data_IF_173230010096
#
_entry.id   IF_173230010096
#
_cell.length_a   1.000
_cell.length_b   1.000
_cell.length_c   1.000
_cell.angle_alpha   90.00
_cell.angle_beta   90.00
_cell.angle_gamma   90.00
#
_symmetry.space_group_name_H-M   'P 1'
#
loop_
_entity.id
_entity.type
_entity.pdbx_description
1 polymer ?
#
# COMPACT_ATOMS: atom_id res chain seq x y z
N UNK A 1 -3.76 -5.62 -18.84
CA UNK A 1 -3.93 -5.94 -17.58
C UNK A 1 -4.68 -6.90 -16.85
N UNK A 2 -3.76 -7.78 -15.82
CA UNK A 2 -3.77 -8.39 -15.51
C UNK A 2 -4.84 -8.86 -14.48
N UNK A 3 -5.94 -9.40 -14.62
CA UNK A 3 -6.95 -9.93 -14.01
C UNK A 3 -6.88 -10.80 -13.23
N UNK A 4 -6.26 -10.85 -11.82
CA UNK A 4 -6.25 -11.29 -10.53
C UNK A 4 -7.77 -10.96 -10.06
N UNK A 5 -8.40 -12.59 -9.73
CA UNK A 5 -9.21 -12.19 -9.02
C UNK A 5 -9.65 -12.42 -7.36
N UNK A 6 -8.43 -10.92 -6.67
CA UNK A 6 -8.89 -10.77 -5.78
C UNK A 6 -9.54 -10.27 -4.71
N UNK A 7 -10.31 -10.05 -3.92
CA UNK A 7 -11.09 -9.71 -3.19
C UNK A 7 -10.35 -8.80 -1.69
N UNK A 8 -10.36 -7.46 -2.22
CA UNK A 8 -9.24 -6.77 -1.34
C UNK A 8 -10.04 -6.53 0.02
N UNK A 9 -9.79 -7.07 1.39
CA UNK A 9 -10.35 -6.89 2.56
C UNK A 9 -9.16 -5.97 3.08
N UNK A 10 -9.73 -5.34 4.26
CA UNK A 10 -8.67 -4.22 5.41
C UNK A 10 -7.97 -5.43 6.40
N UNK A 11 -8.51 -6.64 6.16
CA UNK A 11 -8.11 -7.71 7.39
C UNK A 11 -6.62 -7.89 6.84
N UNK A 12 -6.12 -8.05 5.00
CA UNK A 12 -5.23 -8.68 4.87
C UNK A 12 -4.06 -7.48 4.31
N UNK A 13 -3.54 -7.14 5.39
CA UNK A 13 -2.32 -6.70 5.68
C UNK A 13 -1.36 -6.68 4.74
N UNK A 14 -0.90 -7.92 4.74
CA UNK A 14 0.19 -7.98 3.89
C UNK A 14 0.14 -7.90 1.87
N UNK A 15 -1.36 -8.16 1.92
CA UNK A 15 -1.76 -7.90 0.19
C UNK A 15 -1.49 -6.50 -0.05
N UNK A 16 -2.65 -5.42 1.14
CA UNK A 16 -2.26 -4.24 1.13
C UNK A 16 -1.04 -3.35 0.85
N UNK A 17 -0.24 -4.38 2.02
CA UNK A 17 1.17 -3.41 2.00
C UNK A 17 2.12 -3.50 0.55
N UNK A 18 1.59 -4.57 -0.13
CA UNK A 18 2.34 -4.04 -1.57
C UNK A 18 1.74 -3.16 -2.26
N UNK A 19 0.97 -2.68 -2.18
CA UNK A 19 0.45 -1.57 -2.83
C UNK A 19 0.78 -0.44 -2.15
N UNK A 20 1.40 -0.12 -1.21
CA UNK A 20 1.82 0.95 -0.49
C UNK A 20 3.59 1.18 -0.85
N UNK A 21 3.99 2.61 -0.99
CA UNK A 21 4.81 2.57 -1.04
C UNK A 21 5.89 2.97 0.60
N UNK A 22 6.88 2.89 0.71
CA UNK A 22 8.24 3.32 1.43
C UNK A 22 7.37 4.29 2.49
N UNK A 23 7.11 5.69 1.54
CA UNK A 23 6.65 6.81 1.99
C UNK A 23 5.19 6.85 3.62
N UNK A 24 4.41 5.10 3.16
CA UNK A 24 3.24 5.22 3.34
C UNK A 24 2.19 5.77 2.75
N UNK A 25 2.72 5.87 1.19
CA UNK A 25 1.75 6.49 0.33
C UNK A 25 0.74 5.31 -0.56
N UNK A 26 -0.71 5.48 -1.38
CA UNK A 26 -0.82 4.17 -1.89
C UNK A 26 -0.15 4.73 -3.53
N UNK A 27 0.04 3.51 -3.74
CA UNK A 27 0.77 3.35 -5.26
C UNK A 27 -0.37 3.56 -6.70
N UNK A 28 0.03 4.56 -7.23
CA UNK A 28 -0.84 4.86 -8.52
C UNK A 28 -1.39 3.97 -9.00
N UNK A 29 -2.63 3.49 -9.42
CA UNK A 29 -3.08 2.39 -10.56
C UNK A 29 -1.47 2.61 -11.71
N UNK A 30 -1.16 3.51 -12.73
CA UNK A 30 -0.17 3.61 -13.53
C UNK A 30 1.07 2.33 -12.98
N UNK A 31 1.16 2.03 -11.95
CA UNK A 31 2.16 1.27 -11.54
C UNK A 31 1.69 -0.25 -11.09
N UNK A 32 0.65 -0.19 -10.45
CA UNK A 32 -0.45 -1.18 -9.44
C UNK A 32 -0.72 -2.46 -10.86
N UNK A 33 -0.79 -2.19 -12.31
CA UNK A 33 -1.07 -2.68 -13.05
C UNK A 33 -2.38 -3.77 -12.83
N UNK A 34 -3.60 -2.54 -12.17
CA UNK A 34 -4.82 -3.26 -11.93
C UNK A 34 -6.01 -2.66 -12.45
N UNK A 35 -6.95 -3.69 -12.15
CA UNK A 35 -8.25 -2.54 -13.19
C UNK A 35 -8.48 -1.15 -12.43
N UNK A 36 -9.60 -0.40 -12.83
CA UNK A 36 -10.26 1.02 -12.07
C UNK A 36 -11.08 0.30 -11.05
N UNK A 37 -11.46 -0.75 -11.23
CA UNK A 37 -12.70 -1.28 -10.27
C UNK A 37 -11.76 -1.90 -8.78
N UNK A 38 -10.36 -2.79 -9.29
CA UNK A 38 -9.40 -3.03 -8.48
C UNK A 38 -9.28 -1.88 -7.41
N UNK A 39 -8.54 -1.02 -8.42
CA UNK A 39 -7.75 0.32 -7.78
C UNK A 39 -8.43 1.19 -6.62
N UNK A 40 -10.00 0.95 -6.44
CA UNK A 40 -11.22 1.83 -6.40
C UNK A 40 -11.07 1.02 -5.06
N UNK A 41 -11.35 -0.32 -5.05
CA UNK A 41 -11.23 -1.58 -4.09
C UNK A 41 -10.43 -1.26 -2.88
N UNK A 42 -8.81 -1.32 -3.34
CA UNK A 42 -7.65 -1.31 -2.67
C UNK A 42 -7.44 -0.49 -2.22
N UNK A 43 -7.80 1.34 -2.32
CA UNK A 43 -7.68 2.69 -1.86
C UNK A 43 -8.90 2.39 -0.56
N UNK A 44 -9.99 2.13 -0.79
CA UNK A 44 -10.51 1.50 0.47
C UNK A 44 -10.90 1.10 1.54
N UNK A 45 -9.74 -0.28 1.03
CA UNK A 45 -9.64 -1.03 1.72
C UNK A 45 -8.37 -0.69 2.68
N UNK A 46 -7.35 -0.01 2.00
CA UNK A 46 -6.34 0.58 2.44
C UNK A 46 -6.55 1.94 3.74
N UNK A 47 -7.52 2.63 3.15
CA UNK A 47 -8.07 3.44 4.27
C UNK A 47 -8.97 2.91 5.55
N UNK A 48 -9.38 2.33 5.10
CA UNK A 48 -10.08 1.21 6.24
C UNK A 48 -8.75 0.52 7.08
N UNK A 49 -7.82 0.07 6.55
CA UNK A 49 -7.18 -0.77 7.52
C UNK A 49 -5.78 0.05 8.40
N UNK A 50 -6.19 1.38 7.42
CA UNK A 50 -5.09 2.83 8.27
C UNK A 50 -6.06 3.60 9.27
N UNK A 51 -7.35 3.26 9.09
CA UNK A 51 -8.61 3.82 10.35
C UNK A 51 -8.38 2.93 11.78
N UNK A 52 -8.17 1.19 11.04
CA UNK A 52 -7.97 0.29 12.02
C UNK A 52 -6.66 0.36 12.81
N UNK A 53 -5.84 1.16 12.74
CA UNK A 53 -4.54 1.19 12.81
C UNK A 53 -3.24 -0.15 12.37
N UNK A 54 -3.91 -0.84 11.06
CA UNK A 54 -2.98 -1.86 10.81
C UNK A 54 -2.23 -1.41 9.79
N UNK A 55 -2.50 -0.50 9.18
CA UNK A 55 -1.41 0.44 8.51
C UNK A 55 -1.25 1.48 8.85
N UNK A 56 -0.07 1.74 8.86
CA UNK A 56 0.43 3.33 9.10
C UNK A 56 0.76 4.61 7.95
N UNK A 57 -0.15 5.77 8.58
CA UNK A 57 0.27 6.84 7.71
C UNK A 57 1.68 7.62 7.36
N UNK A 58 2.67 7.26 8.20
CA UNK A 58 3.78 7.33 7.80
C UNK A 58 4.69 6.84 7.33
N UNK A 59 5.81 6.73 7.27
CA UNK A 59 6.93 5.67 6.74
C UNK A 59 7.35 5.64 7.93
N UNK A 60 7.50 3.73 8.51
CA UNK A 60 8.13 3.07 9.44
C UNK A 60 9.80 3.92 9.79
N UNK A 61 10.22 4.44 11.07
CA UNK A 61 11.38 5.01 11.10
C UNK A 61 12.71 3.73 10.49
N UNK A 62 12.08 2.82 10.44
CA UNK A 62 12.88 1.56 9.71
C UNK A 62 13.57 1.75 8.30
N UNK A 63 12.75 2.62 7.59
CA UNK A 63 13.19 2.46 6.68
C UNK A 63 13.78 3.73 6.47
N UNK A 64 13.39 4.94 6.93
CA UNK A 64 13.87 6.55 6.87
C UNK A 64 15.88 6.35 7.12
N UNK A 65 15.94 5.05 8.42
CA UNK A 65 17.49 4.73 8.91
C UNK A 65 18.15 4.33 7.68
N UNK A 66 17.56 3.68 6.63
CA UNK A 66 18.16 2.95 5.38
C UNK A 66 18.42 4.06 4.46
N UNK A 67 17.98 4.96 4.16
CA UNK A 67 17.85 6.03 2.87
C UNK A 67 19.16 6.76 4.18
N UNK A 68 19.18 7.33 5.15
CA UNK A 68 20.64 8.18 5.60
C UNK A 68 21.53 7.25 5.44
N UNK A 69 21.83 5.87 5.40
CA UNK A 69 23.11 5.33 5.03
C UNK A 69 24.03 5.09 4.05
N UNK A 70 23.17 5.18 2.52
CA UNK A 70 23.35 5.39 1.57
C UNK A 70 23.89 6.98 0.86
N UNK A 71 23.92 7.98 1.72
CA UNK A 71 24.71 9.41 1.29
C UNK A 71 26.04 9.35 1.65
N UNK A 72 26.77 8.65 2.17
CA UNK A 72 28.12 8.47 2.26
C UNK A 72 28.87 7.53 1.46
#
# INVERSE_FOLDING_TARGET
MQQFNYQFNYKEFLLLHSFIRVSGKIIPKRLSNLTTKQQRQVSKSIKNARIMSFLLFVPGKIAQLAVQQTGQ
#
